data_IF_997951484977
#
_entry.id   IF_997951484977
#
_cell.length_a   1.000
_cell.length_b   1.000
_cell.length_c   1.000
_cell.angle_alpha   90.00
_cell.angle_beta   90.00
_cell.angle_gamma   90.00
#
_symmetry.space_group_name_H-M   'P 1'
#
loop_
_entity.id
_entity.type
_entity.pdbx_description
1 polymer ?
#
# COMPACT_ATOMS: atom_id res chain seq x y z
N UNK A 1 -45.75 -10.18 -42.71
CA UNK A 1 -44.25 -10.60 -41.90
C UNK A 1 -43.29 -9.75 -42.73
N UNK A 2 -42.27 -9.86 -42.16
CA UNK A 2 -40.92 -9.13 -43.24
C UNK A 2 -39.88 -8.17 -41.67
N UNK A 3 -39.20 -9.24 -41.24
CA UNK A 3 -38.39 -8.76 -40.47
C UNK A 3 -37.47 -7.69 -40.50
N UNK A 4 -37.15 -7.04 -39.72
CA UNK A 4 -36.56 -6.09 -39.50
C UNK A 4 -35.14 -6.53 -39.12
N UNK A 5 -33.79 -6.27 -39.37
CA UNK A 5 -32.70 -6.91 -39.14
C UNK A 5 -31.59 -5.44 -39.14
N UNK A 6 -31.35 -4.76 -37.72
CA UNK A 6 -30.78 -3.73 -37.49
C UNK A 6 -29.24 -4.43 -37.38
N UNK A 7 -28.57 -3.99 -38.45
CA UNK A 7 -26.99 -3.91 -38.34
C UNK A 7 -26.10 -3.70 -37.00
N UNK A 8 -25.90 -4.53 -36.87
CA UNK A 8 -24.91 -4.74 -34.92
C UNK A 8 -23.44 -4.46 -35.98
N UNK A 9 -23.42 -2.86 -35.09
CA UNK A 9 -21.86 -2.63 -35.45
C UNK A 9 -21.07 -3.20 -35.00
N UNK A 10 -20.09 -4.13 -35.00
CA UNK A 10 -18.77 -4.53 -34.69
C UNK A 10 -17.78 -3.80 -33.69
N UNK A 11 -18.14 -4.04 -32.65
CA UNK A 11 -17.31 -3.21 -31.75
C UNK A 11 -15.41 -3.90 -31.68
N UNK A 12 -14.55 -3.22 -32.45
CA UNK A 12 -13.10 -3.38 -32.25
C UNK A 12 -12.70 -3.61 -30.78
N UNK A 13 -11.52 -3.90 -30.67
CA UNK A 13 -11.25 -4.64 -29.01
C UNK A 13 -10.57 -4.00 -29.37
N UNK A 14 -10.11 -2.12 -28.48
CA UNK A 14 -9.70 -1.32 -27.68
C UNK A 14 -8.32 -1.77 -27.39
N UNK A 15 -6.96 -2.05 -28.38
CA UNK A 15 -5.85 -2.70 -28.13
C UNK A 15 -5.15 -1.80 -26.89
N UNK A 16 -4.78 -2.80 -25.64
CA UNK A 16 -4.09 -2.18 -24.50
C UNK A 16 -3.02 -0.65 -24.64
N UNK A 17 -2.40 -0.77 -25.92
CA UNK A 17 -1.29 0.05 -26.29
C UNK A 17 -2.19 1.25 -27.14
N UNK A 18 -2.99 1.03 -27.30
CA UNK A 18 -4.22 2.83 -27.81
C UNK A 18 -5.50 3.16 -26.65
N UNK A 19 -5.43 2.13 -25.51
CA UNK A 19 -5.45 2.57 -24.08
C UNK A 19 -4.75 3.27 -23.22
N UNK A 20 -3.72 2.98 -23.78
CA UNK A 20 -2.41 3.78 -22.86
C UNK A 20 -1.69 4.79 -23.61
N UNK A 21 -1.73 5.05 -25.20
CA UNK A 21 -1.25 5.82 -25.70
C UNK A 21 -2.92 6.81 -25.82
N UNK A 22 -3.77 6.47 -25.50
CA UNK A 22 -4.77 7.64 -25.22
C UNK A 22 -4.93 8.19 -23.73
N UNK A 23 -4.59 7.18 -22.70
CA UNK A 23 -4.41 7.93 -21.23
C UNK A 23 -3.14 9.17 -21.31
N UNK A 24 -2.08 8.98 -22.68
CA UNK A 24 -0.98 9.95 -22.11
C UNK A 24 -1.01 10.76 -23.39
N UNK A 25 -1.70 10.87 -24.47
CA UNK A 25 -2.13 11.45 -26.09
C UNK A 25 -3.33 12.69 -25.94
N UNK A 26 -3.57 13.03 -24.22
CA UNK A 26 -4.71 13.68 -24.19
C UNK A 26 -3.87 15.19 -23.55
N UNK A 27 -3.61 15.92 -24.75
CA UNK A 27 -2.74 17.22 -24.94
C UNK A 27 -2.75 18.63 -24.02
N UNK A 28 -3.77 18.18 -22.92
CA UNK A 28 -3.74 19.02 -21.13
C UNK A 28 -3.98 17.81 -20.38
N UNK A 29 -2.75 16.99 -19.60
CA UNK A 29 -3.10 17.05 -18.74
C UNK A 29 -3.71 17.76 -17.64
N UNK A 30 -4.79 17.75 -17.59
CA UNK A 30 -6.05 19.00 -16.56
C UNK A 30 -5.15 18.81 -15.58
N UNK A 31 -5.21 20.00 -14.85
CA UNK A 31 -4.33 20.13 -13.44
C UNK A 31 -5.11 19.24 -12.21
N UNK A 32 -6.02 19.24 -13.17
CA UNK A 32 -7.17 18.56 -11.75
C UNK A 32 -7.11 16.46 -12.21
N UNK A 33 -6.59 16.35 -13.39
CA UNK A 33 -6.27 14.79 -13.70
C UNK A 33 -5.03 14.65 -12.98
N UNK A 34 -4.11 15.90 -13.24
CA UNK A 34 -3.17 15.47 -12.57
C UNK A 34 -2.43 15.70 -10.90
N UNK A 35 -3.96 16.60 -10.23
CA UNK A 35 -3.79 16.40 -8.92
C UNK A 35 -4.58 15.15 -8.59
N UNK A 36 -5.35 14.55 -9.39
CA UNK A 36 -5.99 13.22 -8.69
C UNK A 36 -4.86 12.24 -9.30
N UNK A 37 -4.55 12.06 -10.00
CA UNK A 37 -3.79 10.84 -10.09
C UNK A 37 -2.39 10.92 -9.42
N UNK A 38 -1.82 12.08 -8.83
CA UNK A 38 -1.07 12.48 -7.75
C UNK A 38 -1.22 11.80 -6.10
N UNK A 39 -2.52 12.00 -6.25
CA UNK A 39 -2.95 11.38 -4.80
C UNK A 39 -3.43 10.03 -5.07
N UNK A 40 -3.99 9.40 -5.71
CA UNK A 40 -4.03 8.14 -6.02
C UNK A 40 -2.69 7.32 -5.90
N UNK A 41 -1.79 8.23 -6.73
CA UNK A 41 -0.13 7.53 -7.07
C UNK A 41 0.42 7.62 -5.59
N UNK A 42 0.02 8.30 -4.61
CA UNK A 42 0.76 8.90 -3.65
C UNK A 42 -0.06 7.97 -2.36
N UNK A 43 -1.13 7.85 -2.24
CA UNK A 43 -2.05 6.74 -1.37
C UNK A 43 -1.52 4.94 -1.93
N UNK A 44 -1.05 4.64 -3.37
CA UNK A 44 -0.60 3.20 -3.40
C UNK A 44 0.47 2.92 -3.30
N UNK A 45 1.24 4.20 -3.71
CA UNK A 45 3.09 4.24 -2.99
C UNK A 45 2.79 3.80 -1.71
N UNK A 46 2.62 4.41 -1.09
CA UNK A 46 2.31 4.59 0.40
C UNK A 46 1.27 2.72 1.02
N UNK A 47 0.71 2.41 0.46
CA UNK A 47 0.30 1.00 0.85
C UNK A 47 1.33 -0.12 1.03
N UNK A 48 1.77 -0.14 -0.79
CA UNK A 48 2.68 -0.94 -1.10
C UNK A 48 4.22 -1.15 -0.11
N UNK A 49 4.48 0.25 -0.15
CA UNK A 49 5.80 0.89 0.95
C UNK A 49 5.58 0.37 2.31
N UNK A 50 4.12 0.21 2.85
CA UNK A 50 3.86 -0.42 4.35
C UNK A 50 3.91 -1.84 4.17
N UNK A 51 3.63 -2.36 3.24
CA UNK A 51 3.36 -3.99 3.18
C UNK A 51 5.09 -4.18 2.74
N UNK A 52 5.51 -3.55 1.92
CA UNK A 52 7.54 -3.98 2.21
C UNK A 52 7.70 -3.74 2.97
N UNK A 53 7.09 -2.92 4.17
CA UNK A 53 8.25 -2.13 5.58
C UNK A 53 8.08 -3.29 6.28
N UNK A 54 6.23 -3.86 6.30
CA UNK A 54 5.99 -4.76 6.88
C UNK A 54 6.78 -6.09 7.00
N UNK A 55 6.59 -6.16 5.64
CA UNK A 55 7.85 -8.23 5.21
C UNK A 55 9.09 -7.51 5.94
N UNK A 56 9.94 -6.65 6.36
CA UNK A 56 11.30 -6.27 6.52
C UNK A 56 11.34 -6.36 8.25
N UNK A 57 10.10 -5.57 8.42
CA UNK A 57 10.02 -4.98 10.04
C UNK A 57 9.81 -6.91 10.54
N UNK A 58 8.43 -7.92 9.87
CA UNK A 58 8.20 -9.15 10.39
C UNK A 58 9.69 -10.03 10.27
N UNK A 59 10.51 -9.99 9.33
CA UNK A 59 11.63 -10.94 9.10
C UNK A 59 12.59 -10.58 10.49
N UNK A 60 12.92 -9.15 10.56
CA UNK A 60 13.67 -8.50 11.40
C UNK A 60 13.66 -9.36 12.90
N UNK A 61 11.62 -9.27 13.11
CA UNK A 61 11.37 -9.21 14.80
C UNK A 61 11.33 -10.80 15.12
N UNK A 62 11.03 -11.69 13.87
CA UNK A 62 11.13 -13.07 13.82
C UNK A 62 12.71 -13.40 14.02
N UNK A 63 13.33 -12.84 13.07
CA UNK A 63 14.58 -13.33 13.39
C UNK A 63 15.39 -12.79 14.69
N UNK A 64 15.09 -12.19 15.34
CA UNK A 64 15.15 -12.23 17.24
C UNK A 64 14.85 -12.57 17.87
N UNK A 65 13.34 -12.72 17.60
CA UNK A 65 13.17 -13.56 18.73
C UNK A 65 13.30 -15.12 18.96
N UNK A 66 13.35 -15.55 17.33
CA UNK A 66 14.31 -16.53 16.90
C UNK A 66 15.14 -17.23 17.45
N UNK A 67 16.46 -16.28 17.33
CA UNK A 67 17.95 -16.19 18.18
C UNK A 67 18.17 -15.81 19.43
N UNK A 68 17.16 -15.02 19.86
CA UNK A 68 17.70 -15.06 21.68
C UNK A 68 16.54 -15.15 22.56
N UNK A 69 15.52 -15.75 21.97
CA UNK A 69 13.68 -16.20 22.73
C UNK A 69 13.13 -15.07 23.48
N UNK A 70 13.62 -13.82 23.22
CA UNK A 70 13.20 -12.70 23.34
C UNK A 70 12.60 -11.77 22.22
N UNK A 71 11.95 -11.04 22.78
CA UNK A 71 11.03 -9.83 21.26
C UNK A 71 12.20 -8.49 21.46
N UNK A 72 12.52 -8.02 20.52
CA UNK A 72 12.88 -6.77 20.25
C UNK A 72 12.84 -5.37 21.24
N UNK A 73 11.67 -5.30 22.13
CA UNK A 73 11.19 -4.59 23.04
C UNK A 73 12.25 -5.10 24.41
N UNK A 74 12.84 -6.10 24.58
CA UNK A 74 12.94 -6.77 25.89
C UNK A 74 14.46 -5.44 25.79
N UNK A 75 14.80 -5.11 27.01
CA UNK A 75 16.25 -4.76 26.93
C UNK A 75 17.13 -5.21 26.57
N UNK A 76 17.75 -4.15 25.81
CA UNK A 76 19.35 -4.77 24.68
C UNK A 76 18.85 -5.69 23.71
N UNK A 77 18.31 -6.04 23.43
CA UNK A 77 17.70 -6.38 22.00
C UNK A 77 16.97 -5.38 20.74
N UNK A 78 16.86 -4.01 21.05
CA UNK A 78 16.78 -3.20 20.16
C UNK A 78 17.81 -3.03 19.14
N UNK A 79 19.00 -2.55 19.55
CA UNK A 79 20.57 -2.61 18.29
C UNK A 79 20.42 -3.88 17.60
N UNK A 80 20.51 -5.44 17.94
CA UNK A 80 20.45 -6.12 17.34
C UNK A 80 18.96 -6.48 16.01
N UNK A 81 17.72 -5.92 16.61
CA UNK A 81 16.83 -5.61 15.50
C UNK A 81 17.05 -4.39 14.61
N UNK A 82 17.48 -3.46 14.73
CA UNK A 82 18.02 -2.54 14.03
C UNK A 82 19.09 -2.77 13.07
N UNK A 83 19.98 -3.84 13.41
CA UNK A 83 21.00 -4.20 13.16
C UNK A 83 20.33 -5.25 11.57
N UNK A 84 19.36 -5.83 11.72
CA UNK A 84 18.97 -7.01 11.11
C UNK A 84 17.92 -6.22 9.70
N UNK A 85 17.41 -5.28 10.49
CA UNK A 85 16.33 -4.18 9.60
C UNK A 85 16.96 -3.69 8.80
N UNK A 86 17.86 -2.70 9.29
CA UNK A 86 19.14 -2.00 8.41
C UNK A 86 19.62 -2.46 7.24
N UNK A 87 19.82 -4.14 7.54
CA UNK A 87 20.68 -5.02 6.43
C UNK A 87 19.57 -5.02 5.08
N UNK A 88 18.13 -5.85 5.48
CA UNK A 88 17.13 -5.60 4.85
C UNK A 88 16.55 -4.66 4.01
N UNK A 89 16.41 -3.33 5.12
CA UNK A 89 16.08 -2.06 4.20
C UNK A 89 16.98 -2.05 3.34
N UNK A 90 18.56 -1.99 2.80
CA UNK A 90 19.49 -1.68 2.14
C UNK A 90 19.06 -2.14 0.80
N UNK A 91 18.93 -3.56 1.35
CA UNK A 91 18.55 -4.33 0.09
C UNK A 91 17.48 -4.15 -0.70
N UNK A 92 16.41 -3.40 0.23
CA UNK A 92 14.62 -3.16 0.04
C UNK A 92 15.27 -2.13 -1.15
N UNK A 93 16.35 -1.26 -1.15
CA UNK A 93 16.18 0.21 -2.04
C UNK A 93 16.20 -0.47 -3.05
N UNK A 94 16.76 -1.37 -3.71
CA UNK A 94 16.66 -2.23 -5.08
C UNK A 94 15.09 -2.27 -5.38
N UNK A 95 13.95 -2.36 -4.25
CA UNK A 95 13.17 -2.45 -4.77
C UNK A 95 12.16 -1.45 -5.18
N UNK A 96 12.72 -0.35 -4.97
CA UNK A 96 12.28 1.32 -4.76
C UNK A 96 11.73 1.46 -6.61
N UNK A 97 12.24 1.35 -7.50
CA UNK A 97 12.11 1.60 -8.72
C UNK A 97 10.54 0.66 -9.19
N UNK A 98 10.48 -0.99 -8.52
CA UNK A 98 9.11 -1.42 -9.28
C UNK A 98 8.34 -0.81 -8.15
N UNK A 99 8.60 -0.08 -6.96
CA UNK A 99 7.34 -0.03 -6.06
C UNK A 99 6.57 1.36 -6.48
N UNK A 100 7.72 2.04 -7.12
CA UNK A 100 7.05 3.00 -8.20
C UNK A 100 6.19 2.96 -9.44
N UNK A 101 7.29 1.89 -9.56
CA UNK A 101 6.15 1.43 -11.18
C UNK A 101 4.74 1.19 -11.00
N UNK A 102 4.66 -0.11 -9.86
CA UNK A 102 3.64 -0.97 -8.75
C UNK A 102 2.12 0.56 -8.41
N UNK A 103 3.09 1.31 -7.50
CA UNK A 103 2.30 2.42 -7.28
C UNK A 103 1.37 3.10 -8.47
N UNK A 104 2.34 3.51 -9.56
CA UNK A 104 1.72 4.36 -10.69
C UNK A 104 0.46 3.50 -11.71
N UNK A 105 0.90 2.08 -11.62
CA UNK A 105 0.27 0.88 -12.11
C UNK A 105 -1.60 1.39 -11.48
N UNK A 106 -1.41 1.08 -9.63
CA UNK A 106 -2.66 1.43 -8.96
C UNK A 106 -3.02 2.35 -8.52
N UNK A 107 -2.68 3.74 -9.30
CA UNK A 107 -2.76 4.66 -8.69
C UNK A 107 -4.61 4.80 -9.34
N UNK A 108 -4.98 4.20 -10.42
CA UNK A 108 -6.50 4.85 -10.82
C UNK A 108 -7.40 4.15 -9.92
N UNK A 109 -7.00 2.95 -8.95
CA UNK A 109 -7.37 2.05 -7.97
C UNK A 109 -7.63 2.68 -6.77
N UNK A 110 -6.77 3.79 -6.56
CA UNK A 110 -6.50 4.36 -5.44
C UNK A 110 -7.48 5.68 -5.67
N UNK A 111 -7.51 6.25 -6.66
CA UNK A 111 -7.91 7.25 -7.02
C UNK A 111 -9.55 7.14 -7.22
N UNK A 112 -10.02 6.06 -7.56
CA UNK A 112 -11.67 5.32 -7.59
C UNK A 112 -11.93 5.24 -6.40
N UNK A 113 -10.93 4.82 -5.40
CA UNK A 113 -11.52 4.34 -3.95
C UNK A 113 -11.31 5.85 -3.43
N UNK A 114 -10.70 6.95 -3.63
CA UNK A 114 -10.81 8.55 -3.08
C UNK A 114 -12.15 9.13 -3.14
N UNK A 115 -12.30 9.03 -4.38
CA UNK A 115 -14.08 9.06 -5.15
C UNK A 115 -15.04 8.66 -4.03
N UNK A 116 -15.20 7.23 -4.14
CA UNK A 116 -15.96 6.56 -3.42
C UNK A 116 -16.15 6.93 -2.24
N UNK A 117 -14.96 7.22 -1.15
CA UNK A 117 -15.16 7.73 -0.11
C UNK A 117 -15.67 9.31 -0.04
N UNK A 118 -14.58 10.49 -1.02
CA UNK A 118 -15.46 11.57 -0.79
C UNK A 118 -17.15 11.41 -1.30
N UNK A 119 -17.42 10.53 -1.92
CA UNK A 119 -18.98 10.38 -2.34
C UNK A 119 -20.22 9.87 -1.17
N UNK A 120 -19.70 9.04 -0.31
CA UNK A 120 -19.66 8.37 0.90
C UNK A 120 -19.93 9.60 1.94
N UNK A 121 -19.33 10.03 2.45
CA UNK A 121 -18.63 11.04 3.25
C UNK A 121 -19.17 12.59 2.96
N UNK A 122 -19.45 12.87 1.69
CA UNK A 122 -19.93 14.45 1.60
C UNK A 122 -18.76 15.30 1.09
N UNK A 123 -17.83 14.60 1.90
CA UNK A 123 -16.36 15.34 1.97
C UNK A 123 -15.58 15.86 0.44
N UNK A 124 -15.04 17.02 0.61
CA UNK A 124 -14.25 17.09 -0.40
C UNK A 124 -12.96 16.27 -0.34
N UNK A 125 -12.52 16.45 -1.73
CA UNK A 125 -11.07 15.24 -2.03
C UNK A 125 -9.87 15.09 -1.28
N UNK A 126 -9.58 16.37 -0.72
CA UNK A 126 -8.67 16.24 0.35
C UNK A 126 -8.99 16.03 1.42
N UNK A 127 -9.50 16.04 2.19
CA UNK A 127 -9.84 15.37 3.29
C UNK A 127 -10.33 14.05 3.30
N UNK A 128 -11.12 13.55 2.45
CA UNK A 128 -11.79 12.02 2.05
C UNK A 128 -10.25 11.51 1.85
N UNK A 129 -9.37 12.01 1.03
CA UNK A 129 -8.00 11.42 1.14
C UNK A 129 -7.06 11.59 2.04
N UNK A 130 -7.38 12.79 3.01
CA UNK A 130 -6.70 12.34 4.71
C UNK A 130 -6.93 11.23 5.46
N UNK A 131 -8.61 10.66 5.09
CA UNK A 131 -9.53 10.22 6.16
C UNK A 131 -9.00 8.62 5.28
N UNK A 132 -8.84 8.53 4.09
CA UNK A 132 -8.28 7.38 3.34
C UNK A 132 -6.77 7.16 4.15
N UNK A 133 -5.84 7.73 4.16
CA UNK A 133 -4.69 7.68 4.91
C UNK A 133 -4.91 7.11 6.19
N UNK A 134 -5.34 7.47 6.93
CA UNK A 134 -5.81 7.32 8.45
C UNK A 134 -6.08 6.07 8.53
N UNK A 135 -7.47 5.61 7.74
CA UNK A 135 -7.63 4.40 7.49
C UNK A 135 -6.69 3.18 7.36
N UNK A 136 -5.62 3.80 6.19
CA UNK A 136 -4.71 2.85 5.53
C UNK A 136 -3.56 2.57 6.63
N UNK A 137 -3.45 3.41 6.94
CA UNK A 137 -2.43 3.72 8.48
C UNK A 137 -2.97 2.75 9.58
N UNK A 138 -4.06 2.98 10.06
CA UNK A 138 -4.30 1.75 10.92
C UNK A 138 -4.41 0.70 10.49
N UNK A 139 -5.18 0.35 9.44
CA UNK A 139 -4.66 -1.18 8.82
C UNK A 139 -3.96 -1.86 8.56
N UNK A 140 -2.73 -1.03 8.06
CA UNK A 140 -1.52 -1.67 7.52
C UNK A 140 -0.66 -2.26 9.47
N UNK A 141 -0.93 -1.12 9.95
CA UNK A 141 -0.42 -1.66 11.60
C UNK A 141 -0.70 -2.01 12.75
N UNK A 142 -1.92 -2.69 12.06
CA UNK A 142 -2.78 -3.84 12.59
C UNK A 142 -2.93 -4.89 11.70
N UNK A 143 -2.42 -4.80 10.36
CA UNK A 143 -2.11 -6.03 10.30
C UNK A 143 -0.58 -6.00 10.19
N UNK A 144 0.01 -5.45 10.09
CA UNK A 144 1.56 -5.54 11.13
C UNK A 144 1.25 -6.89 12.20
N UNK A 145 0.72 -6.06 13.25
CA UNK A 145 1.08 -6.38 15.03
C UNK A 145 0.23 -7.93 14.44
N UNK A 146 -0.79 -7.89 14.01
CA UNK A 146 -1.67 -9.22 13.77
C UNK A 146 -0.74 -10.02 13.28
N UNK A 147 0.17 -10.15 11.88
CA UNK A 147 1.07 -10.50 11.04
C UNK A 147 2.19 -11.05 12.63
N UNK A 148 2.49 -10.42 13.21
CA UNK A 148 3.42 -10.95 14.19
C UNK A 148 2.78 -11.76 15.57
N UNK A 149 1.69 -11.63 15.64
CA UNK A 149 1.18 -12.03 16.90
C UNK A 149 0.53 -13.76 16.29
N UNK A 150 0.46 -13.85 15.12
CA UNK A 150 0.08 -15.24 14.51
C UNK A 150 1.26 -16.08 13.95
N UNK A 151 2.38 -14.84 13.93
CA UNK A 151 3.75 -15.30 13.62
C UNK A 151 4.61 -16.26 15.14
N UNK A 152 4.33 -16.21 15.87
CA UNK A 152 4.94 -16.32 17.19
C UNK A 152 5.97 -14.95 17.32
N UNK A 153 5.77 -13.76 17.19
CA UNK A 153 6.28 -12.69 17.37
C UNK A 153 6.42 -12.60 18.67
N UNK A 154 5.40 -12.79 19.75
CA UNK A 154 5.00 -12.59 21.49
C UNK A 154 5.37 -13.73 21.91
N UNK A 155 6.61 -14.73 22.30
CA UNK A 155 6.74 -15.36 22.93
C UNK A 155 6.38 -15.47 24.57
N UNK A 156 5.71 -16.47 25.09
CA UNK A 156 5.27 -16.52 26.06
C UNK A 156 6.12 -16.19 26.99
N UNK A 157 6.20 -15.11 28.07
CA UNK A 157 6.87 -14.83 28.93
C UNK A 157 7.70 -13.13 28.97
N UNK A 158 6.92 -12.71 27.47
CA UNK A 158 7.52 -11.40 26.89
C UNK A 158 7.00 -10.40 27.92
N UNK A 159 8.05 -9.33 28.86
CA UNK A 159 7.30 -8.55 29.41
C UNK A 159 6.95 -7.27 28.38
N UNK A 160 5.78 -6.92 28.13
CA UNK A 160 5.14 -5.60 27.66
C UNK A 160 5.95 -4.47 28.27
N UNK A 161 5.76 -3.31 27.43
CA UNK A 161 6.71 -2.07 27.79
C UNK A 161 5.74 -1.99 29.60
N UNK A 162 4.07 -2.07 29.18
CA UNK A 162 2.92 -1.85 30.49
C UNK A 162 2.82 -2.79 31.55
N UNK A 163 3.97 -4.04 31.42
CA UNK A 163 4.10 -4.55 32.53
C UNK A 163 5.03 -4.65 33.32
N UNK A 164 5.86 -3.30 32.76
CA UNK A 164 7.28 -2.70 33.64
C UNK A 164 7.04 -1.83 34.07
N UNK A 165 5.87 -0.96 34.41
CA UNK A 165 5.09 0.14 35.53
C UNK A 165 4.93 -0.92 36.61
#
# INVERSE_FOLDING_TARGET
MGVSATAVAEEKPVGLAERIKGFFAGSKLDKARLAALGFGAFSAYGVISNINAGILITIAWLTVVRSTGLTPLDGGNWPRFLAIYAGLWIGSNFLRPIRLTLALAAAPLFDAAIGFVSRRTGLPKVPAFLVMLFFIAIGTTSTLVATLAVLGGFPPGCRLPWQLA
#
